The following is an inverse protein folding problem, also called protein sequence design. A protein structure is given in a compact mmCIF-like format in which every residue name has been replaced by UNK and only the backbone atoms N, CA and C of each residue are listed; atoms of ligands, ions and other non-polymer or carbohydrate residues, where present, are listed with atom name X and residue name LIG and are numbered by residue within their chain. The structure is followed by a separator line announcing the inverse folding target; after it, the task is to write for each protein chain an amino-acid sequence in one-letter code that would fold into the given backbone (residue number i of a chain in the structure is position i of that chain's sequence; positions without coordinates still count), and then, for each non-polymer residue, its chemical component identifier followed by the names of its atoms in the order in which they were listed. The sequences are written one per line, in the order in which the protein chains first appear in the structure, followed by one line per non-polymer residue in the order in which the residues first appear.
data_IF_513033262001
#
_entry.id   IF_513033262001
#
_cell.length_a   1.000
_cell.length_b   1.000
_cell.length_c   1.000
_cell.angle_alpha   90.00
_cell.angle_beta   90.00
_cell.angle_gamma   90.00
#
_symmetry.space_group_name_H-M   'P 1'
#
loop_
_entity.id
_entity.type
_entity.pdbx_description
1 polymer ?
#
# COMPACT_ATOMS: atom_id res chain seq x y z
N UNK A 1 8.60 -2.09 16.32
CA UNK A 1 8.00 -1.65 14.88
C UNK A 1 6.60 -2.56 15.08
N UNK A 2 5.61 -1.85 14.71
CA UNK A 2 4.40 -2.34 13.83
C UNK A 2 4.80 -2.67 12.63
N UNK A 3 3.94 -3.94 12.40
CA UNK A 3 4.31 -4.80 10.97
C UNK A 3 2.97 -4.62 10.32
N UNK A 4 3.22 -4.37 9.12
CA UNK A 4 1.41 -4.43 8.28
C UNK A 4 1.79 -6.29 7.90
N UNK A 5 0.47 -6.71 7.83
CA UNK A 5 0.05 -7.70 7.61
C UNK A 5 -1.46 -7.65 6.84
N UNK A 6 -1.58 -8.53 5.73
CA UNK A 6 -2.59 -8.43 4.72
C UNK A 6 -3.66 -9.04 5.20
N UNK A 7 -4.13 -9.57 6.91
CA UNK A 7 -5.52 -9.65 7.38
C UNK A 7 -5.91 -8.31 8.11
N UNK A 8 -4.81 -7.52 8.21
CA UNK A 8 -5.19 -6.49 8.89
C UNK A 8 -5.88 -5.16 7.83
N UNK A 9 -5.80 -5.27 6.60
CA UNK A 9 -6.30 -4.49 6.09
C UNK A 9 -7.85 -4.21 5.95
N UNK A 10 -7.97 -2.91 6.31
CA UNK A 10 -9.40 -2.71 5.97
C UNK A 10 -10.34 -2.67 4.90
N UNK A 11 -11.49 -2.98 5.22
CA UNK A 11 -12.81 -3.48 3.88
C UNK A 11 -12.69 -2.40 3.14
N UNK A 12 -12.76 -0.91 3.77
CA UNK A 12 -13.11 0.28 2.80
C UNK A 12 -11.56 0.07 2.09
N UNK A 13 -10.27 -0.24 2.16
CA UNK A 13 -9.21 0.32 1.47
C UNK A 13 -8.99 -0.99 0.27
N UNK A 14 -9.50 -2.22 0.66
CA UNK A 14 -9.95 -3.20 -0.47
C UNK A 14 -11.00 -2.87 -1.60
N UNK A 15 -11.79 -2.14 -1.08
CA UNK A 15 -13.14 -1.73 -1.96
C UNK A 15 -12.05 -0.49 -2.68
N UNK A 16 -11.45 0.07 -2.36
CA UNK A 16 -10.88 1.62 -3.31
C UNK A 16 -10.01 0.81 -4.09
N UNK A 17 -9.04 -0.35 -3.78
CA UNK A 17 -8.50 -0.95 -4.41
C UNK A 17 -8.75 -1.51 -5.55
N UNK A 18 -10.05 -2.25 -5.20
CA UNK A 18 -10.81 -2.47 -6.53
C UNK A 18 -11.63 -1.94 -7.48
N UNK A 19 -12.06 -0.79 -6.75
CA UNK A 19 -12.12 0.57 -8.06
C UNK A 19 -11.16 0.87 -8.98
N UNK A 20 -9.45 0.84 -8.35
CA UNK A 20 -8.79 1.75 -8.54
C UNK A 20 -8.22 0.36 -10.06
N UNK A 21 -8.33 -1.05 -9.76
CA UNK A 21 -8.20 -2.06 -10.67
C UNK A 21 -9.08 -1.91 -11.94
N UNK A 22 -10.15 -1.58 -11.85
CA UNK A 22 -11.58 -1.58 -12.41
C UNK A 22 -11.57 -0.32 -13.36
N UNK A 23 -10.72 0.76 -12.82
CA UNK A 23 -10.11 1.70 -13.60
C UNK A 23 -9.14 1.66 -14.34
N UNK A 24 -8.55 0.85 -14.05
CA UNK A 24 -6.75 0.16 -14.69
C UNK A 24 -6.24 1.26 -14.46
N UNK A 25 -5.88 1.55 -13.14
CA UNK A 25 -5.31 2.62 -12.86
C UNK A 25 -4.04 1.37 -11.62
N UNK A 26 -4.76 0.71 -11.56
CA UNK A 26 -3.59 -0.38 -10.97
C UNK A 26 -3.71 -2.19 -11.67
N UNK A 27 -2.80 -2.39 -12.10
CA UNK A 27 -2.47 -3.52 -12.77
C UNK A 27 -2.53 -4.39 -11.83
N UNK A 28 -2.76 -6.24 -12.57
CA UNK A 28 -2.15 -7.54 -11.56
C UNK A 28 -1.32 -7.63 -10.98
N UNK A 29 -0.34 -6.96 -11.97
CA UNK A 29 0.82 -7.39 -11.52
C UNK A 29 1.13 -6.00 -10.42
N UNK A 30 0.86 -5.03 -9.78
CA UNK A 30 0.96 -4.15 -9.03
C UNK A 30 0.52 -4.59 -8.14
N UNK A 31 -0.75 -5.22 -7.97
CA UNK A 31 -1.35 -5.90 -7.03
C UNK A 31 -0.56 -7.17 -6.30
N UNK A 32 0.15 -7.66 -7.07
CA UNK A 32 1.01 -9.29 -6.23
C UNK A 32 2.15 -8.69 -6.14
N UNK A 33 3.08 -7.45 -6.90
CA UNK A 33 3.84 -7.00 -6.11
C UNK A 33 3.55 -6.93 -4.18
N UNK A 34 2.41 -5.72 -4.29
CA UNK A 34 1.82 -5.27 -3.55
C UNK A 34 1.60 -6.69 -1.96
N UNK A 35 0.85 -7.81 -2.70
CA UNK A 35 0.72 -8.72 -1.96
C UNK A 35 1.72 -9.25 -1.22
N UNK A 36 2.87 -9.93 -2.36
CA UNK A 36 3.79 -10.32 -2.23
C UNK A 36 4.36 -9.70 -0.78
N UNK A 37 4.93 -8.28 -1.15
CA UNK A 37 5.27 -7.25 0.21
C UNK A 37 4.44 -7.44 1.45
N UNK A 38 2.97 -7.43 1.64
CA UNK A 38 2.65 -7.79 2.53
C UNK A 38 2.84 -8.83 3.45
N UNK A 39 2.84 -10.45 2.81
CA UNK A 39 3.47 -11.71 3.00
C UNK A 39 4.53 -11.85 3.71
N UNK A 40 6.09 -11.04 3.77
CA UNK A 40 6.94 -10.75 4.40
C UNK A 40 6.42 -10.21 5.80
N UNK A 41 5.78 -9.24 5.94
CA UNK A 41 5.02 -9.28 7.08
C UNK A 41 5.99 -8.20 7.34
N UNK A 42 6.21 -6.88 6.72
CA UNK A 42 7.22 -5.83 6.89
C UNK A 42 6.89 -4.94 8.26
N UNK A 43 8.24 -4.26 8.69
CA UNK A 43 8.20 -3.73 9.57
C UNK A 43 8.42 -2.38 8.84
N UNK A 44 7.41 -1.56 9.85
CA UNK A 44 6.70 -0.27 9.50
C UNK A 44 7.49 1.30 10.33
N UNK A 45 7.49 2.25 10.45
CA UNK A 45 7.53 2.94 11.37
C UNK A 45 5.79 3.38 12.06
N UNK A 46 5.86 3.82 13.19
CA UNK A 46 4.74 3.98 13.93
C UNK A 46 4.29 5.35 13.16
N UNK A 47 5.11 6.14 12.69
CA UNK A 47 4.19 7.34 11.76
C UNK A 47 4.08 7.25 10.43
N UNK A 48 3.78 8.33 10.00
CA UNK A 48 3.20 7.94 8.39
C UNK A 48 4.56 7.58 7.82
N UNK A 49 3.96 6.44 6.45
CA UNK A 49 4.91 5.97 5.16
C UNK A 49 4.55 5.74 4.41
N UNK A 50 5.75 5.41 3.54
CA UNK A 50 4.99 5.11 2.18
C UNK A 50 6.09 3.88 1.24
N UNK A 51 5.42 2.75 0.67
CA UNK A 51 6.20 1.92 0.00
C UNK A 51 6.51 2.13 -1.86
N UNK A 52 7.13 2.19 -2.25
CA UNK A 52 6.80 2.49 -3.79
C UNK A 52 6.30 1.14 -4.38
N UNK A 53 5.88 1.17 -5.46
CA UNK A 53 6.28 -0.23 -6.18
C UNK A 53 5.80 0.37 -7.83
N UNK A 54 6.11 -0.55 -8.86
CA UNK A 54 5.82 -0.28 -10.01
C UNK A 54 4.82 0.92 -10.35
N UNK A 55 4.85 1.92 -10.42
CA UNK A 55 3.89 3.12 -11.12
C UNK A 55 2.65 3.26 -9.75
N UNK A 56 2.86 2.76 -8.80
CA UNK A 56 2.11 3.00 -7.75
C UNK A 56 2.82 2.90 -6.58
N UNK A 57 2.15 3.85 -5.45
CA UNK A 57 2.75 3.98 -3.78
C UNK A 57 1.44 3.60 -2.89
N UNK A 58 2.01 2.61 -2.04
CA UNK A 58 1.03 2.51 -1.06
C UNK A 58 1.58 3.21 0.41
N UNK A 59 0.26 3.75 1.02
CA UNK A 59 0.97 5.25 2.43
C UNK A 59 0.09 4.35 3.33
N UNK A 60 0.70 4.38 4.54
CA UNK A 60 0.14 3.90 5.29
C UNK A 60 0.57 4.68 7.20
N UNK A 61 -0.06 4.76 8.34
CA UNK A 61 0.49 4.97 9.24
C UNK A 61 0.13 3.77 10.54
N UNK A 62 2.26 3.55 11.37
CA UNK A 62 1.96 1.90 11.73
C UNK A 62 1.39 0.78 11.30
N UNK A 63 0.43 0.12 11.75
CA UNK A 63 0.18 -0.69 11.40
C UNK A 63 -0.81 -0.68 10.13
N UNK A 64 -1.81 0.03 9.86
CA UNK A 64 -2.33 0.65 9.41
C UNK A 64 -2.40 1.06 7.84
N UNK A 65 -2.65 0.58 6.86
CA UNK A 65 -2.53 0.58 5.63
C UNK A 65 -3.75 1.83 5.30
N UNK A 66 -3.70 2.54 4.17
CA UNK A 66 -4.66 3.83 4.50
C UNK A 66 -4.85 4.32 3.49
N UNK A 67 -3.65 4.53 2.17
CA UNK A 67 -4.42 4.68 0.84
C UNK A 67 -3.31 3.96 0.22
N UNK A 68 -3.77 4.13 -1.99
CA UNK A 68 -2.83 3.86 -2.65
C UNK A 68 -2.62 5.39 -3.72
N UNK A 69 -1.52 5.80 -3.73
CA UNK A 69 -1.68 6.71 -5.03
C UNK A 69 -0.95 6.16 -6.17
N UNK A 70 -0.89 6.75 -6.89
CA UNK A 70 -1.17 6.18 -8.40
C UNK A 70 0.26 7.03 -9.44
N UNK A 71 0.37 6.76 -10.30
CA UNK A 71 1.64 7.47 -10.79
C UNK A 71 1.54 8.87 -10.73
N UNK A 72 2.62 10.37 -10.55
CA UNK A 72 1.94 11.51 -10.87
C UNK A 72 1.63 11.86 -9.40
N UNK A 73 1.24 11.12 -8.62
CA UNK A 73 0.99 11.82 -6.80
C UNK A 73 1.98 11.54 -5.94
N UNK A 74 2.06 12.27 -5.29
CA UNK A 74 3.30 12.58 -4.12
C UNK A 74 2.66 12.31 -2.51
N UNK A 75 3.71 10.93 -2.50
CA UNK A 75 3.64 10.63 -1.37
C UNK A 75 4.44 11.45 -0.14
N UNK A 76 3.46 11.15 1.06
CA UNK A 76 3.90 11.97 2.33
C UNK A 76 4.40 11.19 3.01
N UNK A 77 5.64 10.99 4.29
CA UNK A 77 5.90 10.07 5.22
C UNK A 77 7.23 9.69 5.26
N UNK A 78 7.92 8.55 5.80
CA UNK A 78 9.01 7.68 5.57
C UNK A 78 9.00 6.88 4.50
N UNK A 79 9.76 7.05 3.74
CA UNK A 79 9.81 5.96 2.41
C UNK A 79 10.48 4.73 3.21
N UNK A 80 9.66 3.30 2.57
CA UNK A 80 9.89 2.16 3.25
C UNK A 80 10.82 1.43 1.75
N UNK A 81 11.93 1.09 1.99
CA UNK A 81 12.62 0.20 0.65
C UNK A 81 13.20 -1.27 1.07
#
# INVERSE_FOLDING_TARGET
MPKVRRQDLPLALLNHLLDRISERAISGDQLEEFADWLDTEPEVPDGRWFKRFSGMCVCGEGELVKTFLIEGQVPTGTEIK
#
